data_IF_997033971863
#
_entry.id   IF_997033971863
#
_cell.length_a   1.000
_cell.length_b   1.000
_cell.length_c   1.000
_cell.angle_alpha   90.00
_cell.angle_beta   90.00
_cell.angle_gamma   90.00
#
_symmetry.space_group_name_H-M   'P 1'
#
loop_
_entity.id
_entity.type
_entity.pdbx_description
1 polymer ?
#
# COMPACT_ATOMS: atom_id res chain seq x y z
N UNK A 1 12.48 36.06 2.15
CA UNK A 1 12.11 34.64 1.90
C UNK A 1 10.83 33.93 3.27
N UNK A 2 9.72 34.51 2.75
CA UNK A 2 8.52 34.38 3.97
C UNK A 2 7.28 33.86 3.57
N UNK A 3 6.69 34.34 2.14
CA UNK A 3 5.89 33.62 1.40
C UNK A 3 5.63 32.53 1.40
N UNK A 4 6.72 31.65 1.30
CA UNK A 4 6.58 30.46 0.83
C UNK A 4 6.24 29.83 2.28
N UNK A 5 6.67 29.99 3.37
CA UNK A 5 6.49 29.22 4.69
C UNK A 5 5.31 30.11 5.44
N UNK A 6 4.72 31.00 5.20
CA UNK A 6 3.52 31.22 5.56
C UNK A 6 2.40 30.62 4.37
N UNK A 7 2.78 30.51 3.45
CA UNK A 7 1.65 29.64 2.15
C UNK A 7 1.75 28.04 2.96
N UNK A 8 2.74 27.69 3.25
CA UNK A 8 3.01 26.15 3.74
C UNK A 8 2.18 26.18 5.30
N UNK A 9 2.33 26.92 6.32
CA UNK A 9 2.00 27.07 7.41
C UNK A 9 0.00 27.10 7.04
N UNK A 10 -0.55 28.21 6.05
CA UNK A 10 -1.49 28.04 6.02
C UNK A 10 -2.43 27.02 5.25
N UNK A 11 -1.52 26.26 4.17
CA UNK A 11 -1.88 24.85 3.89
C UNK A 11 -1.93 23.79 4.96
N UNK A 12 -1.07 23.90 6.19
CA UNK A 12 -1.27 23.13 7.12
C UNK A 12 -2.39 23.08 8.11
N UNK A 13 -2.58 24.65 8.30
CA UNK A 13 -3.79 24.98 9.02
C UNK A 13 -5.15 24.67 8.10
N UNK A 14 -5.31 24.97 6.51
CA UNK A 14 -6.94 24.98 6.30
C UNK A 14 -7.35 23.95 5.52
N UNK A 15 -5.63 23.03 5.04
CA UNK A 15 -6.28 22.01 4.52
C UNK A 15 -5.43 22.37 2.68
N UNK A 16 -5.53 21.05 2.07
CA UNK A 16 -5.51 21.50 0.75
C UNK A 16 -6.58 22.16 -0.03
N UNK A 17 -6.44 23.06 -1.13
CA UNK A 17 -7.69 23.34 -1.16
C UNK A 17 -8.92 22.45 -2.29
N UNK A 18 -8.24 21.31 -2.97
CA UNK A 18 -8.16 20.47 -3.78
C UNK A 18 -8.83 19.06 -3.29
N UNK A 19 -9.61 18.00 -3.31
CA UNK A 19 -10.20 17.32 -3.03
C UNK A 19 -9.46 15.81 -3.28
N UNK A 20 -8.73 15.28 -2.72
CA UNK A 20 -8.00 14.31 -3.67
C UNK A 20 -8.34 13.19 -3.43
N UNK A 21 -9.20 12.42 -3.86
CA UNK A 21 -9.55 11.04 -4.21
C UNK A 21 -8.99 10.13 -3.84
N UNK A 22 -9.23 9.21 -2.57
CA UNK A 22 -8.10 7.82 -2.43
C UNK A 22 -7.87 7.37 -3.52
N UNK A 23 -6.40 6.35 -3.75
CA UNK A 23 -5.96 5.95 -4.82
C UNK A 23 -6.58 4.82 -4.52
N UNK A 24 -7.11 3.79 -5.72
CA UNK A 24 -6.90 2.68 -5.61
C UNK A 24 -5.73 1.50 -5.48
N UNK A 25 -4.93 2.14 -5.80
CA UNK A 25 -3.70 1.04 -5.53
C UNK A 25 -2.58 2.12 -4.69
N UNK A 26 -2.58 1.53 -4.17
CA UNK A 26 -1.29 2.28 -2.86
C UNK A 26 -0.64 1.28 -2.36
N UNK A 27 0.85 1.46 -1.72
CA UNK A 27 1.39 0.06 -1.52
C UNK A 27 2.01 1.18 0.02
N UNK A 28 1.83 0.38 1.15
CA UNK A 28 1.91 0.71 2.39
C UNK A 28 2.83 0.08 3.35
N UNK A 29 4.34 0.43 4.12
CA UNK A 29 5.03 0.01 4.66
C UNK A 29 4.79 0.03 6.05
N UNK A 30 4.44 -1.37 7.33
CA UNK A 30 4.23 -0.42 8.00
C UNK A 30 5.78 -0.66 9.19
N UNK A 31 5.99 0.55 9.87
CA UNK A 31 7.44 0.38 10.39
C UNK A 31 8.01 -0.07 11.64
N UNK A 32 8.44 -1.05 12.71
CA UNK A 32 8.75 -1.10 13.38
C UNK A 32 10.50 -0.36 14.07
N UNK A 33 10.37 0.56 14.62
CA UNK A 33 11.54 1.15 15.33
C UNK A 33 12.08 0.81 16.35
N UNK A 34 13.33 0.29 16.53
CA UNK A 34 14.32 -0.59 17.47
C UNK A 34 15.74 0.89 17.35
N UNK A 35 15.97 1.48 18.97
CA UNK A 35 16.93 1.94 19.12
C UNK A 35 18.00 1.50 19.59
N UNK A 36 19.17 1.67 19.79
CA UNK A 36 20.06 0.99 20.80
C UNK A 36 21.76 1.79 20.68
N UNK A 37 22.16 2.04 21.94
CA UNK A 37 23.50 3.06 22.22
C UNK A 37 24.73 2.41 21.43
N UNK A 38 25.24 3.07 20.47
CA UNK A 38 26.48 2.60 19.97
C UNK A 38 27.71 3.37 20.87
N UNK A 39 28.17 1.88 21.36
CA UNK A 39 29.25 1.85 22.53
C UNK A 39 30.21 2.07 21.70
N UNK A 40 31.15 2.45 21.36
CA UNK A 40 32.29 2.49 20.97
C UNK A 40 33.61 1.62 21.44
N UNK A 41 33.11 0.11 20.86
CA UNK A 41 34.13 -0.81 21.62
C UNK A 41 35.69 -0.76 21.64
N UNK A 42 36.05 -0.42 22.63
CA UNK A 42 37.85 -0.79 23.51
C UNK A 42 38.09 -1.78 22.67
N UNK A 43 38.85 -2.44 21.87
CA UNK A 43 38.84 -3.71 21.10
C UNK A 43 39.58 -4.19 21.56
N UNK A 44 39.35 -5.81 22.72
CA UNK A 44 40.37 -6.56 22.85
C UNK A 44 40.11 -7.39 21.96
N UNK A 45 41.32 -7.84 21.22
CA UNK A 45 41.45 -9.25 20.64
C UNK A 45 40.90 -10.62 20.99
N UNK A 46 39.47 -10.76 20.22
CA UNK A 46 38.65 -12.02 20.08
C UNK A 46 38.12 -12.28 18.88
N UNK A 47 38.65 -12.96 18.21
CA UNK A 47 38.13 -13.23 16.87
C UNK A 47 36.46 -13.66 16.93
N UNK A 48 36.00 -13.10 15.53
CA UNK A 48 34.67 -13.55 14.72
C UNK A 48 34.75 -12.47 13.59
N UNK A 49 34.52 -13.32 12.48
CA UNK A 49 34.91 -13.26 11.24
C UNK A 49 33.88 -12.70 10.74
N UNK A 50 32.03 -12.60 11.07
CA UNK A 50 31.26 -12.20 10.52
C UNK A 50 30.64 -10.61 10.74
N UNK A 51 31.36 -9.82 10.49
CA UNK A 51 30.38 -8.26 10.21
C UNK A 51 31.81 -7.66 9.35
N UNK A 52 32.32 -8.13 8.19
CA UNK A 52 32.92 -7.36 7.30
C UNK A 52 31.82 -7.07 5.77
N UNK A 53 31.08 -6.13 6.81
CA UNK A 53 30.44 -5.10 5.98
C UNK A 53 31.71 -3.78 5.70
N UNK A 54 32.13 -3.70 4.53
CA UNK A 54 32.91 -3.11 4.36
C UNK A 54 32.32 -1.47 4.51
N UNK A 55 32.48 -0.52 5.19
CA UNK A 55 31.63 0.60 5.30
C UNK A 55 32.60 1.80 4.40
N UNK A 56 31.80 1.72 3.03
CA UNK A 56 32.65 2.86 2.35
C UNK A 56 33.32 3.82 3.31
N UNK A 57 34.68 4.20 3.21
CA UNK A 57 35.48 5.22 4.39
C UNK A 57 35.03 6.20 3.28
N UNK A 58 34.21 7.03 3.85
CA UNK A 58 34.55 8.55 3.83
C UNK A 58 35.34 9.51 3.67
N UNK A 59 36.22 8.88 3.00
CA UNK A 59 37.67 9.51 3.06
C UNK A 59 37.84 10.35 1.87
N UNK A 60 37.29 11.90 2.28
CA UNK A 60 37.57 12.58 1.41
C UNK A 60 39.13 13.37 2.02
N UNK A 61 40.00 12.49 0.84
CA UNK A 61 41.42 13.37 0.77
C UNK A 61 41.56 14.93 0.47
N UNK A 62 42.14 15.55 1.67
CA UNK A 62 42.65 16.56 1.07
C UNK A 62 43.81 15.95 1.82
N UNK A 63 44.86 16.15 0.80
CA UNK A 63 46.11 15.84 0.84
C UNK A 63 47.06 16.95 0.67
N UNK A 64 48.05 17.39 2.18
CA UNK A 64 49.24 18.16 1.81
C UNK A 64 49.65 18.17 3.48
N UNK A 65 50.89 17.38 2.92
CA UNK A 65 51.81 17.76 4.24
C UNK A 65 53.38 17.95 3.32
N UNK A 66 54.17 18.62 4.62
CA UNK A 66 53.77 19.12 5.48
C UNK A 66 54.92 20.73 5.86
N UNK A 67 54.94 20.97 6.78
CA UNK A 67 56.34 20.95 7.92
C UNK A 67 56.06 20.61 9.23
N UNK A 68 56.76 20.23 10.26
CA UNK A 68 56.80 19.95 11.23
C UNK A 68 57.03 20.92 12.30
N UNK A 69 56.01 20.57 13.39
CA UNK A 69 56.31 21.14 14.72
C UNK A 69 55.56 20.36 15.89
N UNK A 70 56.44 20.04 16.91
CA UNK A 70 56.01 19.79 18.19
C UNK A 70 54.99 18.80 18.90
N UNK A 71 55.35 18.04 18.92
CA UNK A 71 54.76 17.06 20.23
C UNK A 71 53.65 17.41 20.90
N UNK A 72 51.85 17.94 20.73
CA UNK A 72 51.54 18.24 21.78
C UNK A 72 50.39 17.21 21.94
N UNK A 73 50.55 16.25 22.71
CA UNK A 73 49.32 15.51 23.06
C UNK A 73 48.27 16.08 24.06
N UNK A 74 47.22 16.67 23.08
CA UNK A 74 46.35 16.90 23.83
C UNK A 74 44.92 16.29 23.49
N UNK A 75 44.49 15.34 24.82
CA UNK A 75 43.42 14.91 24.71
C UNK A 75 42.68 15.04 23.83
N UNK A 76 42.08 14.44 23.29
CA UNK A 76 40.84 14.68 22.25
C UNK A 76 39.89 14.35 22.69
N UNK A 77 39.40 14.99 23.76
CA UNK A 77 38.06 13.91 24.56
C UNK A 77 37.10 15.26 23.79
N UNK A 78 36.22 14.74 22.54
CA UNK A 78 35.21 15.23 22.07
C UNK A 78 35.65 14.70 20.54
N UNK A 79 34.69 13.66 20.55
CA UNK A 79 33.97 13.13 19.19
C UNK A 79 33.13 11.79 19.49
N UNK A 80 32.44 11.76 20.38
CA UNK A 80 31.41 10.84 20.42
C UNK A 80 29.90 10.98 19.94
N UNK A 81 29.60 12.79 19.77
CA UNK A 81 28.84 13.18 19.07
C UNK A 81 27.96 13.74 17.76
N UNK A 82 28.24 11.97 16.75
CA UNK A 82 27.89 12.43 16.04
C UNK A 82 28.03 11.16 14.89
N UNK A 83 27.54 9.84 15.68
CA UNK A 83 27.70 8.48 14.60
C UNK A 83 25.80 7.87 15.07
N UNK A 84 25.88 8.05 14.36
CA UNK A 84 24.34 7.33 14.12
C UNK A 84 24.03 6.27 12.86
N UNK A 85 23.94 5.14 13.57
CA UNK A 85 24.20 3.91 12.37
C UNK A 85 22.17 3.17 11.72
N UNK A 86 21.88 3.27 11.11
CA UNK A 86 20.38 3.13 10.78
C UNK A 86 20.84 1.25 9.92
N UNK A 87 19.86 0.74 10.50
CA UNK A 87 19.77 -0.53 9.99
C UNK A 87 18.21 -0.78 9.37
N UNK A 88 18.05 -0.81 7.61
CA UNK A 88 16.63 -0.84 7.02
C UNK A 88 16.81 -2.32 7.11
N UNK A 89 15.63 -2.84 7.21
CA UNK A 89 15.20 -4.25 6.67
C UNK A 89 13.66 -4.74 7.19
N UNK A 90 13.30 -5.52 6.28
CA UNK A 90 12.06 -6.40 6.76
C UNK A 90 12.00 -7.36 7.42
N UNK A 91 11.37 -7.34 8.68
CA UNK A 91 11.12 -8.41 9.89
C UNK A 91 10.77 -10.23 8.84
N UNK A 92 9.95 -10.17 7.64
CA UNK A 92 9.48 -11.04 7.36
C UNK A 92 9.60 -11.03 5.76
N UNK A 93 9.97 -12.41 4.92
CA UNK A 93 9.52 -12.08 3.41
C UNK A 93 8.18 -11.67 3.07
N UNK A 94 7.05 -11.89 3.63
CA UNK A 94 5.45 -11.61 3.59
C UNK A 94 5.43 -10.39 3.43
N UNK A 95 4.33 -10.50 2.18
CA UNK A 95 3.35 -9.47 1.75
C UNK A 95 2.23 -9.58 1.72
N UNK A 96 1.23 -8.27 2.72
CA UNK A 96 0.09 -8.64 3.10
C UNK A 96 -0.59 -7.48 1.71
N UNK A 97 -0.96 -8.31 1.42
CA UNK A 97 -2.21 -7.35 0.14
C UNK A 97 -3.57 -7.28 0.85
N UNK A 98 -4.12 -6.15 0.50
CA UNK A 98 -5.53 -5.68 0.85
C UNK A 98 -6.57 -5.19 -0.10
N UNK A 99 -7.40 -6.08 -0.83
CA UNK A 99 -7.57 -6.37 -1.98
C UNK A 99 -8.90 -5.97 -1.52
N UNK A 100 -10.44 -5.07 -1.97
CA UNK A 100 -11.56 -4.50 -1.85
C UNK A 100 -12.04 -5.32 -2.90
N UNK A 101 -12.41 -6.40 -2.32
CA UNK A 101 -13.78 -6.94 -3.93
C UNK A 101 -15.18 -6.57 -3.43
N UNK A 102 -15.87 -6.55 -4.64
CA UNK A 102 -17.49 -6.30 -4.50
C UNK A 102 -18.17 -7.70 -3.84
N UNK A 103 -18.97 -7.06 -2.76
CA UNK A 103 -19.52 -8.42 -1.76
C UNK A 103 -20.10 -9.12 -2.85
N UNK A 104 -21.09 -8.98 -3.80
CA UNK A 104 -21.83 -9.50 -4.96
C UNK A 104 -21.49 -9.10 -6.32
N UNK A 105 -21.05 -10.28 -7.21
CA UNK A 105 -21.20 -9.94 -8.90
C UNK A 105 -22.14 -10.49 -9.11
N UNK A 106 -22.26 -10.24 -10.64
CA UNK A 106 -23.71 -9.78 -11.21
C UNK A 106 -23.94 -11.63 -11.61
N UNK A 107 -22.49 -12.20 -11.44
CA UNK A 107 -22.93 -13.80 -12.02
C UNK A 107 -23.52 -14.56 -10.51
N UNK A 108 -22.99 -14.01 -9.55
CA UNK A 108 -23.27 -14.52 -8.03
C UNK A 108 -24.65 -14.54 -7.95
N UNK A 109 -25.08 -13.23 -8.43
CA UNK A 109 -26.72 -12.80 -8.20
C UNK A 109 -27.57 -13.83 -8.68
N UNK A 110 -27.22 -13.82 -10.56
CA UNK A 110 -28.00 -15.10 -11.00
C UNK A 110 -27.99 -16.08 -10.25
N UNK A 111 -26.19 -16.76 -9.82
CA UNK A 111 -26.61 -18.18 -9.59
C UNK A 111 -27.38 -18.14 -7.98
N UNK A 112 -27.59 -17.20 -7.14
CA UNK A 112 -28.42 -17.20 -6.34
C UNK A 112 -30.01 -17.32 -6.68
N UNK A 113 -30.62 -16.60 -7.43
CA UNK A 113 -31.81 -16.26 -7.59
C UNK A 113 -32.10 -17.93 -8.83
N UNK A 114 -30.98 -18.20 -9.37
CA UNK A 114 -31.05 -19.43 -9.87
C UNK A 114 -31.27 -21.07 -9.21
N UNK A 115 -30.31 -20.47 -8.03
CA UNK A 115 -30.43 -21.67 -7.04
C UNK A 115 -31.99 -22.10 -6.32
N UNK A 116 -32.42 -20.37 -6.32
CA UNK A 116 -33.69 -20.60 -5.14
C UNK A 116 -34.82 -20.79 -6.32
N UNK A 117 -34.75 -20.64 -7.41
CA UNK A 117 -36.31 -21.01 -8.45
C UNK A 117 -35.95 -22.22 -8.37
N UNK A 118 -35.00 -22.70 -8.88
CA UNK A 118 -34.67 -24.18 -9.14
C UNK A 118 -34.57 -25.07 -7.91
N UNK A 119 -34.45 -24.73 -6.09
CA UNK A 119 -34.67 -25.64 -5.60
C UNK A 119 -36.32 -25.47 -5.00
N UNK A 120 -36.83 -24.28 -5.59
CA UNK A 120 -38.28 -24.24 -4.73
C UNK A 120 -38.99 -24.96 -5.51
N UNK A 121 -39.09 -24.11 -7.09
CA UNK A 121 -40.28 -24.61 -8.33
C UNK A 121 -39.62 -25.48 -8.99
N UNK A 122 -38.33 -26.13 -8.90
CA UNK A 122 -38.01 -27.33 -9.57
C UNK A 122 -37.83 -26.56 -11.36
N UNK A 123 -38.14 -25.32 -11.46
CA UNK A 123 -37.80 -24.53 -12.77
C UNK A 123 -36.21 -24.41 -13.21
N UNK A 124 -36.02 -25.17 -14.52
CA UNK A 124 -34.85 -24.84 -14.91
C UNK A 124 -35.06 -23.51 -16.16
N UNK A 125 -34.10 -23.01 -16.36
CA UNK A 125 -34.05 -22.23 -17.68
C UNK A 125 -34.82 -22.44 -18.99
N UNK A 126 -34.99 -23.94 -19.33
CA UNK A 126 -35.52 -24.35 -20.55
C UNK A 126 -37.01 -24.35 -19.83
N UNK A 127 -37.81 -24.47 -18.53
CA UNK A 127 -38.75 -24.05 -18.42
C UNK A 127 -39.02 -22.70 -18.45
N UNK A 128 -37.95 -21.87 -18.11
CA UNK A 128 -37.95 -20.29 -18.21
C UNK A 128 -38.61 -19.93 -19.77
N UNK A 129 -37.68 -20.65 -20.83
CA UNK A 129 -38.04 -20.03 -21.78
C UNK A 129 -39.55 -20.47 -22.37
N UNK A 130 -39.28 -21.76 -22.45
CA UNK A 130 -41.07 -21.96 -22.66
C UNK A 130 -42.45 -21.68 -22.21
N UNK A 131 -42.16 -21.19 -20.61
CA UNK A 131 -42.98 -20.17 -20.39
C UNK A 131 -43.20 -18.77 -20.97
N UNK A 132 -41.59 -18.15 -21.04
CA UNK A 132 -41.75 -16.96 -21.84
C UNK A 132 -42.55 -16.62 -23.25
N UNK A 133 -42.31 -18.01 -24.30
CA UNK A 133 -42.59 -18.39 -25.29
C UNK A 133 -44.45 -18.54 -25.50
N UNK A 134 -45.00 -19.13 -24.61
CA UNK A 134 -46.30 -19.44 -24.14
C UNK A 134 -47.12 -17.89 -23.52
N UNK A 135 -46.37 -17.17 -22.83
CA UNK A 135 -46.41 -15.48 -21.92
C UNK A 135 -46.50 -14.66 -23.70
N UNK A 136 -45.94 -14.54 -24.34
CA UNK A 136 -45.12 -13.86 -25.76
C UNK A 136 -46.52 -14.43 -26.66
N UNK A 137 -47.18 -15.76 -27.01
CA UNK A 137 -48.29 -16.14 -27.82
C UNK A 137 -49.71 -15.63 -27.02
N UNK A 138 -49.51 -16.11 -25.80
CA UNK A 138 -50.83 -15.27 -25.06
C UNK A 138 -51.36 -13.97 -25.19
N UNK A 139 -50.23 -13.37 -25.05
CA UNK A 139 -49.59 -11.64 -25.13
C UNK A 139 -50.07 -11.34 -26.63
N UNK A 140 -50.26 -12.02 -27.44
CA UNK A 140 -50.15 -11.56 -28.88
C UNK A 140 -51.45 -11.83 -29.21
N UNK A 141 -52.27 -12.73 -28.97
CA UNK A 141 -53.49 -13.25 -29.13
C UNK A 141 -54.50 -12.34 -28.31
N UNK A 142 -53.72 -11.45 -26.83
CA UNK A 142 -54.72 -10.61 -26.18
C UNK A 142 -54.76 -9.38 -27.25
N UNK A 143 -53.35 -9.40 -27.32
CA UNK A 143 -53.70 -7.92 -28.32
C UNK A 143 -54.26 -7.81 -29.58
N UNK A 144 -54.20 -8.92 -29.52
CA UNK A 144 -55.26 -8.78 -31.49
C UNK A 144 -56.68 -8.98 -30.98
N UNK A 145 -56.58 -9.67 -29.83
CA UNK A 145 -58.27 -9.75 -29.63
C UNK A 145 -58.81 -8.38 -29.13
N UNK A 146 -57.74 -7.39 -28.20
CA UNK A 146 -57.97 -6.27 -28.02
C UNK A 146 -58.28 -5.06 -29.58
N UNK A 147 -57.50 -5.99 -30.24
CA UNK A 147 -57.76 -4.98 -31.81
C UNK A 147 -59.11 -5.10 -32.27
N UNK A 148 -59.40 -6.24 -32.27
CA UNK A 148 -60.87 -6.78 -33.15
C UNK A 148 -61.75 -5.85 -32.35
N UNK A 149 -61.87 -5.51 -30.96
CA UNK A 149 -62.71 -4.76 -30.19
C UNK A 149 -62.61 -3.02 -30.51
N UNK A 150 -62.33 -2.43 -31.46
CA UNK A 150 -62.22 -1.26 -32.00
C UNK A 150 -63.35 -0.76 -31.95
N UNK A 151 -64.35 0.48 -30.65
CA UNK A 151 -65.26 0.50 -30.75
C UNK A 151 -64.92 1.72 -31.49
#
# INVERSE_FOLDING_TARGET
MSCLDDLLNTVKKAGLPCECPLSCMSTTFEKKIGMAVLHPRKSNRIHSPLLRLKEPECNSRKKSTPPNHSRNKRSHKGQTESKAKLKIFYESLDHTTYTQRAMFSDSELYAHLGGHLGLWLGLSCIALFECVEYLALLLYLFVSKMKILPK
#
